data_IF_137370484514
#
_entry.id   IF_137370484514
#
_cell.length_a   1.000
_cell.length_b   1.000
_cell.length_c   1.000
_cell.angle_alpha   90.00
_cell.angle_beta   90.00
_cell.angle_gamma   90.00
#
_symmetry.space_group_name_H-M   'P 1'
#
loop_
_entity.id
_entity.type
_entity.pdbx_description
1 polymer ?
#
# COMPACT_ATOMS: atom_id res chain seq x y z
N UNK A 1 -15.61 19.94 -0.26
CA UNK A 1 -14.61 19.16 0.01
C UNK A 1 -14.54 18.13 -0.47
N UNK A 2 -15.47 17.04 -1.57
CA UNK A 2 -15.18 16.83 -3.05
C UNK A 2 -14.79 17.09 -3.72
N UNK A 3 -15.04 18.28 -4.12
CA UNK A 3 -14.76 19.12 -5.07
C UNK A 3 -13.09 19.59 -5.11
N UNK A 4 -12.99 19.99 -3.86
CA UNK A 4 -11.39 20.69 -3.49
C UNK A 4 -10.44 19.70 -3.78
N UNK A 5 -10.91 18.17 -3.33
CA UNK A 5 -9.85 17.23 -3.16
C UNK A 5 -9.62 16.59 -4.96
N UNK A 6 -11.04 16.76 -5.04
CA UNK A 6 -10.87 16.51 -7.26
C UNK A 6 -9.79 17.38 -7.49
N UNK A 7 -9.29 19.05 -7.23
CA UNK A 7 -9.09 19.49 -7.76
C UNK A 7 -7.65 19.63 -7.68
N UNK A 8 -7.36 19.07 -6.30
CA UNK A 8 -5.83 18.78 -6.08
C UNK A 8 -6.06 17.31 -6.84
N UNK A 9 -6.33 16.84 -6.97
CA UNK A 9 -5.98 15.20 -7.79
C UNK A 9 -5.89 15.96 -9.70
N UNK A 10 -6.67 16.47 -9.90
CA UNK A 10 -6.59 17.18 -11.29
C UNK A 10 -5.16 18.06 -11.40
N UNK A 11 -4.80 18.80 -10.74
CA UNK A 11 -3.64 19.57 -10.49
C UNK A 11 -2.72 18.44 -10.60
N UNK A 12 -2.16 17.66 -10.06
CA UNK A 12 -1.39 16.72 -10.14
C UNK A 12 -1.43 15.69 -10.87
N UNK A 13 -2.43 15.12 -11.47
CA UNK A 13 -2.66 14.07 -12.39
C UNK A 13 -1.99 14.69 -13.85
N UNK A 14 -2.52 15.96 -14.07
CA UNK A 14 -1.77 16.79 -15.19
C UNK A 14 -0.40 17.34 -15.21
N UNK A 15 0.09 17.90 -14.15
CA UNK A 15 1.43 17.85 -14.19
C UNK A 15 2.54 17.06 -14.50
N UNK A 16 1.88 15.72 -13.66
CA UNK A 16 2.85 14.37 -14.17
C UNK A 16 2.58 14.12 -15.35
N UNK A 17 1.27 13.98 -15.85
CA UNK A 17 0.89 13.66 -17.40
C UNK A 17 1.80 14.82 -18.00
N UNK A 18 2.03 15.85 -17.72
CA UNK A 18 3.25 17.19 -18.98
C UNK A 18 4.66 16.63 -19.17
N UNK A 19 4.89 15.84 -17.63
CA UNK A 19 6.39 15.61 -17.76
C UNK A 19 6.64 13.92 -18.62
N UNK A 20 5.89 13.65 -19.48
CA UNK A 20 5.93 12.23 -19.71
C UNK A 20 5.46 12.59 -21.32
N UNK A 21 5.93 12.09 -22.41
CA UNK A 21 6.16 12.17 -23.82
C UNK A 21 4.10 12.13 -24.24
N UNK A 22 3.58 13.08 -25.16
CA UNK A 22 2.56 13.02 -25.32
C UNK A 22 2.23 11.96 -26.83
N UNK A 23 1.01 11.05 -26.18
CA UNK A 23 0.90 9.74 -27.35
C UNK A 23 0.81 10.86 -28.90
N UNK A 24 0.91 10.27 -29.70
CA UNK A 24 0.48 10.83 -30.57
C UNK A 24 -1.05 10.46 -31.44
N UNK A 25 -1.78 10.87 -31.90
CA UNK A 25 -3.02 10.24 -32.40
C UNK A 25 -4.36 9.93 -31.71
N UNK A 26 -3.81 9.78 -29.92
CA UNK A 26 -5.28 9.39 -29.08
C UNK A 26 -6.28 10.84 -28.95
N UNK A 27 -7.38 10.30 -28.95
CA UNK A 27 -8.83 11.87 -28.20
C UNK A 27 -8.36 11.85 -26.95
N UNK A 28 -8.41 11.03 -26.12
CA UNK A 28 -7.69 11.50 -24.42
C UNK A 28 -6.66 10.96 -23.90
N UNK A 29 -6.02 12.18 -23.43
CA UNK A 29 -4.56 11.61 -23.04
C UNK A 29 -5.22 10.71 -21.58
N UNK A 30 -3.85 10.18 -21.07
CA UNK A 30 -3.58 9.84 -19.81
C UNK A 30 -4.12 10.47 -18.76
N UNK A 31 -4.14 12.01 -18.38
CA UNK A 31 -4.74 12.59 -17.43
C UNK A 31 -6.26 12.40 -16.99
N UNK A 32 -7.02 12.29 -18.71
CA UNK A 32 -8.36 12.51 -18.61
C UNK A 32 -8.57 10.95 -18.16
N UNK A 33 -7.93 10.24 -19.08
CA UNK A 33 -8.75 8.44 -18.67
C UNK A 33 -8.39 8.15 -16.97
N UNK A 34 -7.14 8.95 -16.46
CA UNK A 34 -6.80 8.67 -14.81
C UNK A 34 -7.67 9.73 -13.97
N UNK A 35 -8.03 10.63 -14.49
CA UNK A 35 -8.97 11.60 -13.53
C UNK A 35 -10.70 11.28 -13.30
N UNK A 36 -11.03 10.10 -15.00
CA UNK A 36 -12.04 9.92 -15.16
C UNK A 36 -12.42 8.78 -13.72
N UNK A 37 -11.16 7.83 -13.76
CA UNK A 37 -11.04 6.99 -12.97
C UNK A 37 -11.35 7.25 -11.13
N UNK A 38 -10.43 8.32 -11.14
CA UNK A 38 -10.24 8.81 -9.67
C UNK A 38 -11.97 9.23 -9.41
N UNK A 39 -12.53 10.03 -10.50
CA UNK A 39 -13.97 10.30 -10.27
C UNK A 39 -15.51 8.84 -9.85
N UNK A 40 -14.80 7.78 -10.66
CA UNK A 40 -15.68 6.39 -10.30
C UNK A 40 -15.56 5.64 -8.83
N UNK A 41 -13.89 5.89 -8.66
CA UNK A 41 -13.16 5.64 -7.22
C UNK A 41 -13.81 6.21 -5.92
N UNK A 42 -14.45 7.76 -6.20
CA UNK A 42 -14.08 9.23 -4.65
C UNK A 42 -15.92 8.55 -5.14
N UNK A 43 -16.65 7.75 -5.81
CA UNK A 43 -17.90 8.01 -5.62
C UNK A 43 -18.42 6.76 -5.45
N UNK A 44 -17.63 5.83 -5.26
CA UNK A 44 -17.47 4.10 -5.27
C UNK A 44 -18.22 3.41 -6.27
N UNK A 45 -18.47 4.24 -7.40
CA UNK A 45 -19.05 4.28 -8.63
C UNK A 45 -17.94 3.09 -9.66
N UNK A 46 -18.91 1.96 -10.61
CA UNK A 46 -17.57 1.24 -11.37
C UNK A 46 -17.30 2.35 -12.65
N UNK A 47 -16.74 2.22 -13.38
CA UNK A 47 -16.35 3.31 -14.33
C UNK A 47 -16.66 3.61 -15.59
N UNK A 48 -17.97 3.09 -15.64
CA UNK A 48 -18.97 3.03 -16.97
C UNK A 48 -19.98 3.94 -16.23
N UNK A 49 -20.02 4.09 -14.95
CA UNK A 49 -20.90 5.53 -14.47
C UNK A 49 -20.52 6.90 -14.61
N UNK A 50 -18.95 6.69 -14.20
CA UNK A 50 -17.80 8.28 -14.43
C UNK A 50 -18.37 8.52 -16.24
N UNK A 51 -18.33 7.72 -16.99
CA UNK A 51 -18.14 7.67 -18.51
C UNK A 51 -19.46 8.94 -18.59
N UNK A 52 -20.38 9.12 -18.30
CA UNK A 52 -21.72 9.60 -18.37
C UNK A 52 -21.70 11.18 -17.59
N UNK A 53 -21.82 12.20 -18.77
CA UNK A 53 -22.03 13.47 -18.63
C UNK A 53 -22.45 13.95 -17.15
N UNK A 54 -23.86 13.37 -17.07
CA UNK A 54 -25.00 13.89 -15.99
C UNK A 54 -24.53 13.03 -14.52
N UNK A 55 -23.54 12.79 -14.34
CA UNK A 55 -22.94 12.20 -13.25
C UNK A 55 -21.63 12.72 -12.86
N UNK A 56 -21.44 13.91 -13.41
CA UNK A 56 -20.56 15.19 -13.19
C UNK A 56 -21.41 16.30 -12.70
N UNK A 57 -20.55 16.98 -11.34
CA UNK A 57 -21.12 17.88 -10.82
C UNK A 57 -20.14 19.09 -11.44
N UNK A 58 -21.20 20.42 -12.18
CA UNK A 58 -20.07 21.32 -12.79
C UNK A 58 -20.45 20.99 -14.14
N UNK A 59 -19.11 22.32 -14.73
CA UNK A 59 -18.35 21.99 -16.39
C UNK A 59 -17.19 21.14 -16.10
N UNK A 60 -17.21 19.98 -16.85
CA UNK A 60 -16.65 19.35 -17.83
C UNK A 60 -15.48 19.85 -18.16
N UNK A 61 -14.19 19.53 -17.29
CA UNK A 61 -12.65 20.55 -18.09
C UNK A 61 -12.47 19.77 -19.71
N UNK A 62 -12.71 19.45 -20.28
CA UNK A 62 -12.96 18.37 -21.69
C UNK A 62 -14.36 18.31 -22.21
N UNK A 63 -14.08 18.73 -23.75
CA UNK A 63 -15.35 18.51 -24.16
C UNK A 63 -16.22 17.06 -24.47
N UNK A 64 -15.65 15.98 -24.31
CA UNK A 64 -16.47 14.66 -24.28
C UNK A 64 -15.44 13.85 -23.32
N UNK A 65 -16.15 12.95 -22.77
CA UNK A 65 -16.28 12.02 -21.81
C UNK A 65 -15.67 10.87 -22.90
N UNK A 66 -14.53 10.26 -22.19
CA UNK A 66 -14.18 8.47 -22.80
C UNK A 66 -15.44 7.54 -22.74
N UNK A 67 -15.88 6.74 -23.56
CA UNK A 67 -16.22 5.48 -23.76
C UNK A 67 -16.07 4.78 -22.41
N UNK A 68 -16.94 3.41 -21.75
CA UNK A 68 -16.83 2.31 -20.82
C UNK A 68 -15.66 1.31 -21.53
N UNK A 69 -15.63 1.46 -22.71
CA UNK A 69 -14.49 0.62 -24.05
C UNK A 69 -13.36 1.05 -23.88
N UNK A 70 -13.11 2.53 -24.01
CA UNK A 70 -12.26 3.41 -24.09
C UNK A 70 -11.21 3.29 -22.84
N UNK A 71 -12.26 3.60 -21.69
CA UNK A 71 -11.33 3.58 -20.77
C UNK A 71 -11.29 2.07 -20.00
N UNK A 72 -11.54 0.91 -20.40
CA UNK A 72 -11.44 -0.14 -20.03
C UNK A 72 -10.20 -1.04 -20.85
N UNK A 73 -9.72 -0.19 -22.17
CA UNK A 73 -8.84 -0.62 -22.97
C UNK A 73 -7.58 0.05 -22.46
N UNK A 74 -7.53 1.64 -21.70
CA UNK A 74 -6.81 2.55 -21.78
C UNK A 74 -6.08 2.10 -19.91
N UNK A 75 -6.76 2.21 -19.48
CA UNK A 75 -6.77 1.27 -17.69
C UNK A 75 -5.76 0.21 -18.16
N UNK A 76 -5.96 -0.84 -18.96
CA UNK A 76 -4.86 -1.77 -18.80
C UNK A 76 -3.24 -1.15 -19.73
N UNK A 77 -3.19 -0.13 -20.05
CA UNK A 77 -1.77 0.41 -20.73
C UNK A 77 -0.79 0.49 -18.94
N UNK A 78 0.60 -0.39 -19.69
CA UNK A 78 1.76 0.27 -19.22
C UNK A 78 1.94 1.49 -18.89
N UNK A 79 1.33 2.85 -19.39
CA UNK A 79 1.89 4.01 -19.44
C UNK A 79 0.87 4.59 -18.30
N UNK A 80 -0.22 4.27 -18.26
CA UNK A 80 -1.33 4.44 -17.21
C UNK A 80 -0.75 4.24 -15.95
N UNK A 81 -0.98 2.83 -16.09
CA UNK A 81 0.02 2.61 -14.65
C UNK A 81 1.40 2.65 -13.97
N UNK A 82 2.20 4.00 -14.91
CA UNK A 82 3.23 4.24 -14.48
C UNK A 82 2.53 5.66 -14.14
N UNK A 83 1.55 6.54 -14.84
CA UNK A 83 1.56 7.61 -14.44
C UNK A 83 0.52 7.88 -12.62
N UNK A 84 -0.05 6.57 -12.42
CA UNK A 84 -1.03 6.57 -11.48
C UNK A 84 0.22 5.99 -10.04
N UNK A 85 1.15 5.26 -10.53
CA UNK A 85 2.54 5.71 -9.61
C UNK A 85 2.88 6.53 -8.94
N UNK A 86 3.37 7.56 -10.23
CA UNK A 86 3.74 9.05 -10.07
C UNK A 86 2.98 9.57 -9.33
N UNK A 87 1.68 9.63 -9.92
CA UNK A 87 0.83 10.67 -9.04
C UNK A 87 0.77 10.22 -7.42
N UNK A 88 1.05 8.92 -7.36
CA UNK A 88 1.23 8.30 -5.43
C UNK A 88 2.40 8.75 -5.21
N UNK A 89 3.39 8.60 -5.70
CA UNK A 89 4.44 9.23 -5.28
C UNK A 89 4.35 10.90 -4.78
N UNK A 90 3.91 11.48 -5.96
CA UNK A 90 3.81 13.07 -5.79
C UNK A 90 3.30 13.36 -4.65
N UNK A 91 2.13 12.82 -4.59
CA UNK A 91 1.31 13.10 -3.29
C UNK A 91 1.17 12.46 -2.16
N UNK A 92 1.85 11.37 -2.11
CA UNK A 92 2.29 10.42 -0.39
C UNK A 92 3.34 10.37 0.06
N UNK A 93 4.61 10.48 -0.93
CA UNK A 93 5.90 10.41 -1.16
C UNK A 93 6.53 11.81 -0.78
N UNK A 94 6.46 12.39 -0.54
CA UNK A 94 6.91 13.54 -0.61
C UNK A 94 8.02 14.00 0.04
N UNK A 95 9.79 14.78 -0.25
CA UNK A 95 10.60 15.33 0.27
C UNK A 95 10.50 15.44 1.60
N UNK A 96 9.08 16.84 1.85
CA UNK A 96 8.99 17.41 2.82
C UNK A 96 8.28 17.12 3.86
N UNK A 97 7.78 15.34 3.71
CA UNK A 97 7.39 14.76 4.32
C UNK A 97 8.07 13.91 5.18
N UNK A 98 9.48 13.28 4.49
CA UNK A 98 10.45 12.62 4.74
C UNK A 98 11.31 12.91 6.18
N UNK A 99 10.77 12.89 7.48
CA UNK A 99 11.49 12.53 8.41
C UNK A 99 11.76 11.11 8.04
N UNK A 100 12.90 11.22 8.44
CA UNK A 100 13.92 10.01 8.53
C UNK A 100 13.61 8.88 9.34
N UNK A 101 13.07 7.82 8.78
CA UNK A 101 12.22 6.74 8.94
C UNK A 101 13.23 5.79 9.40
N UNK A 102 13.75 5.33 10.65
CA UNK A 102 14.02 4.27 10.89
C UNK A 102 13.50 3.00 11.40
N UNK A 103 12.15 2.80 11.74
CA UNK A 103 11.32 2.02 11.81
C UNK A 103 10.04 2.19 10.38
N UNK A 104 10.47 1.26 9.59
CA UNK A 104 9.12 0.26 8.92
C UNK A 104 8.24 -0.75 9.53
N UNK A 105 7.11 -0.33 9.18
CA UNK A 105 6.24 -1.62 9.83
C UNK A 105 5.56 -2.18 8.41
N UNK A 106 5.24 -3.36 8.20
CA UNK A 106 5.07 -4.26 7.43
C UNK A 106 3.51 -5.23 7.89
N UNK A 107 2.85 -4.99 7.34
CA UNK A 107 1.74 -6.44 7.71
C UNK A 107 0.86 -6.27 6.12
N UNK A 108 0.08 -7.33 6.38
CA UNK A 108 -0.85 -7.67 5.14
C UNK A 108 -2.19 -7.25 5.60
N UNK A 109 -3.49 -7.15 4.58
CA UNK A 109 -4.65 -6.92 4.95
C UNK A 109 -5.40 -8.16 3.93
N UNK A 110 -6.01 -8.63 4.14
CA UNK A 110 -7.39 -9.56 3.19
C UNK A 110 -8.54 -8.65 2.56
N UNK A 111 -8.27 -9.22 1.30
CA UNK A 111 -9.45 -8.14 0.78
C UNK A 111 -10.42 -9.44 -0.25
N UNK A 112 -11.37 -9.93 0.87
CA UNK A 112 -12.30 -10.84 -0.31
C UNK A 112 -13.23 -10.14 -0.83
N UNK A 113 -13.24 -11.02 -2.13
CA UNK A 113 -14.54 -10.89 -3.38
C UNK A 113 -15.46 -11.22 -2.62
N UNK A 114 -16.91 -11.26 -3.03
CA UNK A 114 -18.20 -11.82 -2.96
C UNK A 114 -17.98 -13.37 -3.32
N UNK A 115 -18.71 -14.35 -2.59
CA UNK A 115 -18.09 -15.45 -2.68
C UNK A 115 -18.62 -16.64 -3.87
N UNK A 116 -19.72 -15.50 -4.46
CA UNK A 116 -19.64 -16.10 -5.87
C UNK A 116 -19.68 -14.99 -7.07
N UNK A 117 -17.98 -14.67 -6.79
CA UNK A 117 -17.31 -13.78 -7.80
C UNK A 117 -16.69 -15.07 -8.81
N UNK A 118 -16.80 -14.29 -9.89
CA UNK A 118 -16.17 -15.29 -10.75
C UNK A 118 -14.66 -14.59 -11.26
N UNK A 119 -14.23 -14.04 -10.10
CA UNK A 119 -13.10 -13.12 -10.66
C UNK A 119 -12.12 -14.46 -10.84
N UNK A 120 -11.25 -14.82 -11.78
CA UNK A 120 -10.41 -16.05 -12.02
C UNK A 120 -8.81 -15.71 -11.25
N UNK A 121 -8.71 -14.92 -11.38
CA UNK A 121 -7.53 -13.88 -10.08
C UNK A 121 -8.02 -13.75 -9.10
N UNK A 122 -8.60 -13.69 -8.14
CA UNK A 122 -8.85 -13.76 -6.46
C UNK A 122 -8.03 -15.27 -6.72
N UNK A 123 -7.65 -15.57 -5.84
CA UNK A 123 -7.16 -16.95 -5.26
C UNK A 123 -7.91 -17.42 -3.73
N UNK A 124 -8.12 -18.40 -3.50
CA UNK A 124 -8.42 -18.88 -1.97
C UNK A 124 -7.18 -18.88 -1.01
N UNK A 125 -7.60 -18.39 -0.08
CA UNK A 125 -6.31 -17.69 1.27
C UNK A 125 -7.50 -17.20 2.83
N UNK A 126 -6.48 -16.88 3.50
CA UNK A 126 -6.92 -16.67 5.11
C UNK A 126 -7.75 -15.22 5.23
N UNK A 127 -8.83 -14.98 5.57
CA UNK A 127 -9.16 -13.73 5.73
C UNK A 127 -10.24 -13.89 7.01
N UNK A 128 -10.60 -12.41 7.67
CA UNK A 128 -11.41 -12.51 8.95
C UNK A 128 -12.66 -13.43 8.77
N UNK A 129 -12.67 -14.17 9.78
CA UNK A 129 -13.86 -15.43 9.36
C UNK A 129 -13.23 -16.66 8.82
N UNK A 130 -12.45 -16.62 8.35
CA UNK A 130 -12.04 -18.11 7.76
C UNK A 130 -11.43 -18.23 6.22
N UNK A 131 -11.36 -19.53 5.21
CA UNK A 131 -10.78 -19.49 4.33
C UNK A 131 -12.05 -18.60 3.24
N UNK A 132 -11.62 -17.37 2.64
CA UNK A 132 -12.34 -16.75 1.67
C UNK A 132 -11.16 -16.52 -0.03
N UNK A 133 -12.25 -16.45 -0.65
CA UNK A 133 -11.74 -16.07 -2.31
C UNK A 133 -11.53 -14.45 -2.31
N UNK A 134 -9.95 -13.82 -2.41
CA UNK A 134 -9.87 -12.57 -2.56
C UNK A 134 -8.65 -12.31 -3.42
N UNK A 135 -8.04 -10.93 -2.48
CA UNK A 135 -6.71 -10.17 -3.18
C UNK A 135 -5.99 -10.26 -1.62
N UNK A 136 -4.89 -9.96 -1.71
CA UNK A 136 -4.19 -9.94 -0.35
C UNK A 136 -3.44 -8.32 -0.47
N UNK A 137 -3.41 -7.16 0.29
CA UNK A 137 -3.04 -5.72 0.18
C UNK A 137 -2.12 -5.82 1.44
N UNK A 138 -0.68 -5.88 0.57
CA UNK A 138 0.96 -5.88 1.63
C UNK A 138 0.80 -4.09 1.35
N UNK A 139 1.00 -3.65 2.62
CA UNK A 139 1.83 -2.40 3.13
C UNK A 139 3.10 -2.27 3.69
N UNK A 140 3.78 -1.08 3.73
CA UNK A 140 4.67 -0.52 4.59
C UNK A 140 4.36 0.54 4.82
N UNK A 141 4.64 0.59 5.95
CA UNK A 141 4.71 2.20 6.45
C UNK A 141 6.02 2.59 7.32
N UNK A 142 6.31 3.84 6.94
CA UNK A 142 7.88 4.07 7.41
C UNK A 142 7.37 5.68 7.84
N UNK A 143 6.42 6.43 7.55
CA UNK A 143 6.21 7.59 7.71
C UNK A 143 5.16 8.04 9.03
N UNK A 144 5.61 9.32 10.02
CA UNK A 144 4.60 9.09 11.21
C UNK A 144 3.23 8.87 10.38
N UNK A 145 3.37 9.51 8.87
CA UNK A 145 1.65 10.03 8.81
C UNK A 145 1.11 8.58 8.07
N UNK A 146 0.00 7.94 8.45
CA UNK A 146 -1.09 7.00 8.23
C UNK A 146 -1.17 6.82 6.82
N UNK A 147 -0.01 6.87 5.99
CA UNK A 147 -0.11 6.80 4.77
C UNK A 147 0.86 5.46 4.00
N UNK A 148 0.59 4.41 3.32
CA UNK A 148 1.60 3.43 3.31
C UNK A 148 3.19 4.30 1.94
N UNK A 149 4.16 3.93 2.54
CA UNK A 149 4.92 4.64 1.78
C UNK A 149 5.60 3.44 0.31
N UNK A 150 4.50 1.95 0.74
CA UNK A 150 4.93 1.15 -0.48
C UNK A 150 3.95 0.31 -0.02
N UNK A 151 3.27 -0.45 -1.84
CA UNK A 151 2.14 -1.40 -1.43
C UNK A 151 2.18 -2.36 -2.37
N UNK A 152 2.11 -3.45 -1.61
CA UNK A 152 1.99 -4.81 -2.75
C UNK A 152 0.37 -5.21 -3.00
N UNK A 153 0.10 -5.30 -3.97
CA UNK A 153 -1.38 -6.12 -4.28
C UNK A 153 -0.96 -7.89 -4.63
N UNK A 154 -1.22 -9.06 -4.14
CA UNK A 154 -1.67 -10.30 -4.41
C UNK A 154 -3.05 -10.89 -4.53
N UNK A 155 -2.76 -11.90 -5.03
CA UNK A 155 -3.76 -13.28 -5.17
C UNK A 155 -3.86 -13.02 -3.46
N UNK A 156 -5.49 -13.70 -2.85
CA UNK A 156 -5.43 -14.01 -1.43
C UNK A 156 -4.59 -14.98 -0.98
N UNK A 157 -4.13 -15.80 -1.41
CA UNK A 157 -3.33 -17.05 -0.78
C UNK A 157 -1.70 -17.17 -0.85
N UNK A 158 -0.90 -15.75 -1.43
CA UNK A 158 0.01 -15.20 -1.12
C UNK A 158 0.67 -15.14 0.13
N UNK A 159 1.74 -16.15 0.41
CA UNK A 159 2.13 -16.18 1.57
C UNK A 159 2.12 -14.96 2.20
N UNK A 160 2.62 -14.39 3.37
CA UNK A 160 2.99 -12.90 3.95
C UNK A 160 4.86 -13.36 3.67
N UNK A 161 5.54 -14.04 3.99
CA UNK A 161 7.16 -14.16 3.70
C UNK A 161 7.51 -13.55 1.84
N UNK A 162 6.37 -13.83 1.04
CA UNK A 162 6.59 -13.41 -0.32
C UNK A 162 6.19 -12.04 -0.70
N UNK A 163 4.86 -11.66 -0.13
CA UNK A 163 4.87 -10.06 0.03
C UNK A 163 5.77 -9.32 1.02
N UNK A 164 6.17 -9.86 2.00
CA UNK A 164 6.81 -8.84 2.30
C UNK A 164 8.21 -8.76 1.82
N UNK A 165 8.74 -9.55 1.45
CA UNK A 165 10.22 -9.71 0.35
C UNK A 165 9.71 -8.59 -0.86
N UNK A 166 8.46 -8.69 -1.84
CA UNK A 166 8.33 -7.69 -2.20
C UNK A 166 8.29 -5.96 -2.15
N UNK A 167 7.38 -5.95 -0.90
CA UNK A 167 7.38 -4.63 -0.04
C UNK A 167 9.00 -4.41 0.31
N UNK A 168 9.87 -5.14 0.70
CA UNK A 168 11.35 -4.50 0.73
C UNK A 168 11.91 -4.06 -0.22
N UNK A 169 11.86 -5.51 -1.50
CA UNK A 169 12.59 -4.96 -3.25
C UNK A 169 11.50 -3.42 -3.64
N UNK A 170 10.53 -2.68 -3.21
CA UNK A 170 9.79 -1.99 -3.31
C UNK A 170 10.96 -0.53 -2.80
N UNK A 171 10.61 -0.39 -1.20
CA UNK A 171 11.53 0.15 -0.49
C UNK A 171 12.58 0.42 -1.08
N UNK A 172 13.64 -0.81 -0.80
CA UNK A 172 14.70 -0.33 -1.53
C UNK A 172 14.85 0.47 -3.04
N UNK A 173 14.02 0.17 -3.71
CA UNK A 173 13.73 0.60 -5.10
C UNK A 173 13.63 2.48 -4.80
N UNK A 174 12.87 2.60 -4.04
CA UNK A 174 12.33 4.09 -3.79
C UNK A 174 12.85 4.63 -3.08
N UNK A 175 13.93 4.50 -2.11
CA UNK A 175 15.64 4.28 -1.66
C UNK A 175 16.91 4.69 -2.35
N UNK A 176 16.37 4.30 -3.80
CA UNK A 176 17.87 3.87 -4.52
C UNK A 176 18.70 3.01 -4.72
N UNK A 177 18.25 2.34 -3.37
CA UNK A 177 19.06 1.04 -2.77
C UNK A 177 19.99 1.72 -1.60
N UNK A 178 19.77 3.11 -1.34
CA UNK A 178 19.94 3.26 0.04
C UNK A 178 19.01 2.68 1.41
N UNK A 179 18.24 1.99 1.10
CA UNK A 179 17.07 1.39 2.24
C UNK A 179 17.95 1.52 3.72
N UNK A 180 17.66 1.87 4.72
CA UNK A 180 18.65 1.41 5.90
C UNK A 180 17.23 1.63 7.23
N UNK A 181 17.63 0.84 8.23
CA UNK A 181 16.95 0.83 9.69
C UNK A 181 16.46 -0.49 9.78
N UNK A 182 15.04 -0.49 10.25
CA UNK A 182 14.19 -1.46 10.83
C UNK A 182 13.18 -1.74 10.41
N UNK A 183 12.56 -3.01 9.84
CA UNK A 183 11.66 -3.39 9.45
C UNK A 183 10.51 -4.36 10.65
N UNK A 184 10.00 -4.01 10.96
CA UNK A 184 8.72 -4.31 12.31
C UNK A 184 7.90 -5.29 11.14
N UNK A 185 7.80 -6.43 11.99
CA UNK A 185 6.46 -7.67 11.69
C UNK A 185 6.14 -8.46 12.65
N UNK A 186 5.04 -9.35 12.21
CA UNK A 186 4.73 -10.19 13.14
C UNK A 186 5.27 -11.03 13.08
N UNK A 187 4.73 -12.32 14.22
CA UNK A 187 5.68 -13.96 14.03
C UNK A 187 5.67 -14.60 13.09
N UNK A 188 4.67 -14.68 11.85
CA UNK A 188 4.66 -14.98 10.69
C UNK A 188 5.68 -14.40 9.96
N UNK A 189 6.26 -13.61 10.35
CA UNK A 189 7.38 -13.23 9.22
C UNK A 189 9.30 -13.62 9.90
N UNK A 190 8.79 -14.00 10.82
CA UNK A 190 10.13 -14.95 11.44
C UNK A 190 10.85 -16.23 10.69
N UNK A 191 11.16 -15.87 9.69
CA UNK A 191 11.54 -17.12 8.52
C UNK A 191 13.14 -16.64 8.10
N UNK A 192 13.91 -17.37 7.91
CA UNK A 192 15.54 -17.39 7.47
C UNK A 192 15.46 -16.78 6.50
N UNK A 193 14.83 -16.68 5.45
CA UNK A 193 14.69 -16.24 3.89
C UNK A 193 14.48 -15.19 4.00
N UNK A 194 13.38 -14.35 4.37
CA UNK A 194 12.89 -12.97 4.80
C UNK A 194 13.81 -12.08 5.85
N UNK A 195 14.81 -13.08 7.00
CA UNK A 195 15.54 -12.01 7.30
C UNK A 195 17.07 -11.86 6.88
N UNK A 196 17.70 -13.09 5.75
CA UNK A 196 18.18 -12.66 4.79
C UNK A 196 18.23 -11.84 3.77
N UNK A 197 16.97 -11.79 2.76
CA UNK A 197 16.62 -10.96 1.99
C UNK A 197 16.79 -9.17 2.72
N UNK A 198 16.28 -8.96 3.77
CA UNK A 198 16.18 -7.75 4.21
C UNK A 198 17.54 -7.65 4.56
N UNK A 199 18.60 -8.17 5.27
CA UNK A 199 19.83 -7.86 5.45
C UNK A 199 20.79 -7.33 4.09
N UNK A 200 20.08 -8.07 2.73
CA UNK A 200 20.55 -7.88 1.71
C UNK A 200 20.25 -6.45 1.24
N UNK A 201 19.13 -6.01 1.49
CA UNK A 201 18.60 -4.47 1.15
C UNK A 201 18.84 -3.94 2.59
N UNK A 202 19.74 -3.68 3.39
CA UNK A 202 20.59 -3.22 4.44
C UNK A 202 19.82 -3.04 5.77
N UNK A 203 18.60 -3.53 5.72
CA UNK A 203 17.35 -3.83 6.34
C UNK A 203 17.02 -4.68 7.78
N UNK A 204 17.25 -4.24 9.08
CA UNK A 204 17.26 -5.28 10.14
C UNK A 204 15.81 -5.53 10.05
N UNK A 205 15.22 -6.88 9.81
CA UNK A 205 13.83 -7.03 10.24
C UNK A 205 13.65 -7.23 11.86
N UNK A 206 12.88 -7.06 12.24
CA UNK A 206 12.10 -7.14 13.78
C UNK A 206 11.18 -8.06 13.99
N UNK A 207 11.00 -9.49 13.72
CA UNK A 207 9.98 -10.37 14.03
C UNK A 207 9.62 -11.23 15.30
N UNK A 208 8.63 -11.54 16.35
CA UNK A 208 9.19 -12.03 17.17
C UNK A 208 9.13 -13.41 16.48
N UNK A 209 9.52 -14.31 17.80
CA UNK A 209 9.61 -15.66 17.54
C UNK A 209 8.49 -16.38 17.64
N UNK A 210 8.08 -17.41 16.84
CA UNK A 210 6.44 -18.01 16.93
C UNK A 210 6.22 -19.01 18.58
N UNK A 211 7.12 -19.29 19.19
CA UNK A 211 7.63 -19.84 20.12
C UNK A 211 8.75 -18.90 21.10
N UNK A 212 8.29 -18.07 21.45
CA UNK A 212 9.17 -17.35 22.51
C UNK A 212 9.36 -17.88 23.46
N UNK A 213 11.21 -18.01 24.31
CA UNK A 213 11.76 -18.54 24.90
C UNK A 213 11.95 -20.01 25.18
N UNK A 214 11.68 -20.86 23.81
CA UNK A 214 12.39 -21.62 23.33
C UNK A 214 13.74 -21.87 22.87
N UNK A 215 14.45 -22.95 23.22
CA UNK A 215 15.51 -23.03 21.98
C UNK A 215 15.26 -22.96 20.44
N UNK A 216 16.47 -22.06 20.39
CA UNK A 216 16.90 -21.76 18.54
C UNK A 216 16.13 -23.19 17.80
N UNK A 217 17.28 -24.56 18.55
CA UNK A 217 16.88 -25.76 17.70
C UNK A 217 18.81 -25.77 17.19
N UNK A 218 18.28 -26.83 16.44
CA UNK A 218 19.92 -27.10 15.57
C UNK A 218 20.31 -26.77 14.13
N UNK A 219 19.12 -25.73 13.68
CA UNK A 219 18.64 -25.16 12.37
C UNK A 219 19.96 -24.39 12.31
N UNK A 220 20.61 -24.37 11.31
CA UNK A 220 21.27 -22.94 10.96
C UNK A 220 20.24 -21.56 10.84
N UNK A 221 20.68 -20.42 11.39
CA UNK A 221 19.51 -19.16 11.29
C UNK A 221 20.41 -18.15 10.79
N UNK A 222 20.27 -17.74 9.67
CA UNK A 222 20.93 -16.31 8.72
C UNK A 222 21.12 -14.96 10.41
N UNK A 223 22.02 -14.30 10.37
CA UNK A 223 22.96 -13.35 11.06
C UNK A 223 21.37 -12.52 11.43
N UNK A 224 20.67 -12.21 10.30
CA UNK A 224 19.73 -10.96 10.65
C UNK A 224 18.64 -11.72 11.60
N UNK A 225 18.14 -13.16 11.58
CA UNK A 225 17.40 -13.59 12.46
C UNK A 225 18.03 -13.82 13.62
N UNK A 226 19.47 -13.79 14.23
CA UNK A 226 19.77 -14.08 15.64
C UNK A 226 19.97 -12.78 16.09
N UNK A 227 19.89 -11.68 15.17
CA UNK A 227 20.03 -10.13 16.27
C UNK A 227 18.54 -9.68 15.95
N UNK A 228 17.75 -10.10 15.37
CA UNK A 228 16.23 -10.18 16.22
C UNK A 228 15.57 -10.77 16.88
N UNK A 229 16.60 -11.84 17.56
CA UNK A 229 16.23 -12.78 18.65
C UNK A 229 16.67 -12.00 19.67
N UNK A 230 18.05 -11.67 19.85
CA UNK A 230 19.32 -11.23 20.24
C UNK A 230 17.97 -9.38 20.95
N UNK A 231 17.94 -9.04 19.73
CA UNK A 231 16.75 -7.72 20.39
C UNK A 231 16.01 -8.19 21.22
N UNK A 232 14.83 -8.79 20.73
CA UNK A 232 13.61 -8.86 21.22
C UNK A 232 13.62 -9.52 22.74
N UNK A 233 14.62 -10.30 22.62
CA UNK A 233 14.63 -11.32 23.68
C UNK A 233 16.03 -11.21 24.52
N UNK A 234 16.35 -9.77 24.92
CA UNK A 234 17.33 -9.96 25.90
C UNK A 234 17.99 -10.87 26.95
N UNK A 235 19.27 -11.01 26.87
CA UNK A 235 19.02 -12.39 28.41
C UNK A 235 18.80 -11.24 29.37
N UNK A 236 17.55 -12.08 30.53
CA UNK A 236 17.36 -11.50 31.84
C UNK A 236 18.71 -11.41 32.81
N UNK A 237 18.89 -9.99 33.01
CA UNK A 237 20.00 -9.33 33.65
C UNK A 237 19.51 -9.56 35.28
N UNK A 238 19.33 -10.36 36.33
CA UNK A 238 19.36 -10.48 37.46
C UNK A 238 19.13 -9.04 38.38
N UNK A 239 19.51 -8.32 38.18
CA UNK A 239 19.77 -7.06 38.99
C UNK A 239 19.89 -5.44 38.63
N UNK A 240 19.21 -5.24 37.59
CA UNK A 240 19.03 -3.85 37.13
C UNK A 240 17.24 -3.86 37.21
N UNK A 241 17.25 -2.55 37.49
CA UNK A 241 16.02 -2.80 37.03
C UNK A 241 15.62 -2.39 35.58
N UNK A 242 14.50 -3.22 34.87
CA UNK A 242 14.46 -3.20 33.56
C UNK A 242 14.31 -2.00 32.99
N UNK A 243 15.59 -1.34 32.57
CA UNK A 243 15.57 -0.32 31.43
C UNK A 243 14.79 -0.86 29.83
N UNK A 244 14.04 -0.19 29.61
CA UNK A 244 13.90 -0.84 28.45
C UNK A 244 14.77 -0.82 27.12
N UNK A 245 15.08 -2.13 26.66
CA UNK A 245 16.06 -2.58 26.06
C UNK A 245 15.83 -1.81 24.21
N UNK A 246 16.61 -1.75 23.63
CA UNK A 246 16.25 -0.81 22.07
C UNK A 246 14.94 -1.72 21.58
N UNK A 247 15.59 -2.95 21.38
CA UNK A 247 14.38 -3.69 20.61
C UNK A 247 13.08 -3.53 20.95
N UNK A 248 12.62 -3.97 22.07
CA UNK A 248 11.11 -3.65 22.86
C UNK A 248 10.62 -2.77 22.02
N UNK A 249 11.81 -1.36 22.56
CA UNK A 249 11.20 -0.14 22.20
C UNK A 249 10.88 0.30 21.17
N UNK A 250 11.40 -0.33 20.02
CA UNK A 250 11.19 -0.12 18.42
C UNK A 250 9.86 -0.93 17.87
N UNK A 251 9.89 -2.38 18.57
CA UNK A 251 8.77 -2.84 18.47
C UNK A 251 7.10 -2.55 18.45
N UNK A 252 7.58 -1.65 19.67
CA UNK A 252 6.00 -1.09 20.46
C UNK A 252 5.52 -0.03 19.00
N UNK A 253 6.49 0.16 18.22
CA UNK A 253 5.74 1.18 17.03
C UNK A 253 5.37 -0.04 15.94
N UNK A 254 5.47 -1.24 16.29
CA UNK A 254 4.57 -2.02 15.35
C UNK A 254 2.70 -1.66 15.66
N UNK A 255 2.94 -1.90 16.87
CA UNK A 255 1.19 -1.39 17.31
C UNK A 255 0.52 -0.62 16.83
N UNK A 256 1.05 0.36 15.87
CA UNK A 256 0.62 1.31 15.48
C UNK A 256 0.03 1.13 13.74
N UNK A 257 0.04 -0.51 13.49
CA UNK A 257 -0.18 -0.78 11.96
C UNK A 257 -1.72 -0.91 12.35
N UNK A 258 -2.45 -1.94 13.10
CA UNK A 258 -3.69 -1.72 13.13
C UNK A 258 -4.80 -0.52 12.91
N UNK A 259 -4.16 0.58 13.63
CA UNK A 259 -4.74 1.91 13.51
C UNK A 259 -4.41 2.14 12.41
N UNK A 260 -3.40 1.82 11.57
CA UNK A 260 -3.22 2.34 9.90
C UNK A 260 -3.67 1.84 9.13
N UNK A 261 -4.46 0.55 9.67
CA UNK A 261 -5.04 -0.21 8.37
C UNK A 261 -7.02 -0.06 8.77
N UNK A 262 -6.80 0.34 10.06
CA UNK A 262 -8.31 0.88 10.55
C UNK A 262 -8.94 2.03 9.82
N UNK A 263 -7.96 2.98 9.58
CA UNK A 263 -7.71 4.36 9.38
C UNK A 263 -8.40 4.05 7.66
N UNK A 264 -7.54 3.00 7.35
CA UNK A 264 -7.67 3.22 6.17
C UNK A 264 -9.14 2.51 5.70
N UNK A 265 -9.64 1.54 6.61
CA UNK A 265 -11.10 0.91 6.46
C UNK A 265 -11.99 1.91 6.82
N UNK A 266 -12.64 3.11 7.68
CA UNK A 266 -13.28 3.72 8.36
C UNK A 266 -13.23 5.29 7.67
N UNK A 267 -12.20 5.67 6.81
CA UNK A 267 -12.86 6.96 5.97
C UNK A 267 -14.24 6.42 4.71
N UNK A 268 -14.71 7.62 4.94
CA UNK A 268 -15.86 7.42 3.48
C UNK A 268 -15.44 7.33 2.60
N UNK A 269 -15.99 6.09 1.89
CA UNK A 269 -14.75 5.41 0.93
C UNK A 269 -13.86 4.31 1.34
N UNK A 270 -13.84 3.66 2.20
CA UNK A 270 -12.46 3.12 2.78
C UNK A 270 -12.64 1.79 1.55
N UNK A 271 -11.17 1.04 1.96
CA UNK A 271 -10.86 -0.07 1.29
C UNK A 271 -11.64 -1.13 1.05
N UNK A 272 -12.58 -0.87 2.44
CA UNK A 272 -13.02 -2.69 2.21
C UNK A 272 -15.15 -2.12 2.34
N UNK A 273 -15.95 -3.92 1.74
CA UNK A 273 -15.25 -4.71 0.96
C UNK A 273 -14.87 -3.95 -0.48
N UNK A 274 -14.44 -4.89 -1.23
CA UNK A 274 -13.93 -4.36 -2.46
C UNK A 274 -15.67 -4.62 -3.36
N UNK A 275 -15.75 -3.66 -3.96
CA UNK A 275 -17.16 -3.51 -5.18
C UNK A 275 -17.07 -4.67 -6.19
N UNK A 276 -18.19 -5.14 -6.11
CA UNK A 276 -18.63 -6.56 -6.92
C UNK A 276 -18.12 -6.61 -8.30
N UNK A 277 -18.01 -4.57 -8.78
CA UNK A 277 -17.21 -4.57 -10.16
C UNK A 277 -16.17 -4.37 -10.18
N UNK A 278 -15.38 -4.30 -8.92
CA UNK A 278 -14.22 -4.31 -9.02
C UNK A 278 -13.10 -5.52 -8.90
N UNK A 279 -12.89 -5.98 -10.32
CA UNK A 279 -12.80 -7.51 -10.56
C UNK A 279 -11.19 -7.09 -11.11
N UNK A 280 -10.48 -8.14 -11.31
CA UNK A 280 -8.82 -8.60 -12.02
C UNK A 280 -7.42 -7.67 -11.73
N UNK A 281 -6.41 -7.84 -11.26
CA UNK A 281 -5.45 -7.84 -10.38
C UNK A 281 -5.40 -6.14 -11.17
N UNK A 282 -5.50 -5.77 -12.30
CA UNK A 282 -4.86 -4.69 -12.80
C UNK A 282 -6.11 -3.38 -12.36
N UNK A 283 -7.15 -4.17 -12.12
CA UNK A 283 -8.22 -2.70 -11.97
C UNK A 283 -8.52 -2.41 -10.59
N UNK A 284 -8.19 -4.14 -9.47
CA UNK A 284 -8.05 -3.84 -7.86
C UNK A 284 -6.61 -3.04 -7.33
N UNK A 285 -5.68 -2.94 -7.89
CA UNK A 285 -4.59 -2.33 -8.01
C UNK A 285 -5.28 -0.92 -8.05
N UNK A 286 -5.31 -0.71 -9.17
CA UNK A 286 -6.11 0.89 -9.27
C UNK A 286 -6.80 1.29 -8.65
N UNK A 287 -8.11 0.45 -8.09
CA UNK A 287 -9.02 0.83 -6.85
C UNK A 287 -8.26 1.60 -5.67
N UNK A 288 -7.30 0.27 -5.56
CA UNK A 288 -6.59 0.22 -4.26
C UNK A 288 -5.71 1.65 -3.90
N UNK A 289 -5.17 1.79 -5.46
CA UNK A 289 -4.39 2.67 -5.41
C UNK A 289 -5.00 4.10 -5.27
N UNK A 290 -5.99 4.33 -6.02
CA UNK A 290 -6.67 5.57 -6.00
C UNK A 290 -7.57 5.86 -4.50
N UNK A 291 -8.15 4.33 -3.62
CA UNK A 291 -8.43 4.67 -2.74
C UNK A 291 -7.46 4.89 -1.19
N UNK A 292 -6.29 4.99 -1.51
CA UNK A 292 -5.11 5.19 -1.03
C UNK A 292 -4.59 7.07 -1.09
N UNK A 293 -4.85 6.78 -2.14
CA UNK A 293 -4.48 8.34 -2.34
C UNK A 293 -5.67 9.68 -2.22
N UNK A 294 -6.50 8.62 -2.27
CA UNK A 294 -7.78 9.98 -1.59
C UNK A 294 -8.07 9.89 0.01
N UNK A 295 -7.30 8.84 0.53
CA UNK A 295 -7.82 8.91 2.08
C UNK A 295 -5.92 9.92 2.49
N UNK A 296 -4.84 9.36 1.74
CA UNK A 296 -3.88 10.21 1.64
C UNK A 296 -4.33 11.68 2.12
N UNK A 297 -4.75 11.95 0.74
CA UNK A 297 -5.11 13.48 0.73
C UNK A 297 -6.06 14.23 1.79
N UNK A 298 -7.39 12.87 1.85
CA UNK A 298 -7.90 13.27 3.38
C UNK A 298 -6.86 13.94 5.02
N UNK A 299 -6.30 12.93 4.95
CA UNK A 299 -5.40 12.77 5.92
C UNK A 299 -4.19 14.29 6.15
N UNK A 300 -3.93 13.95 5.23
CA UNK A 300 -2.48 15.46 4.81
C UNK A 300 -3.69 16.78 5.16
N UNK A 301 -4.79 16.53 4.84
CA UNK A 301 -5.82 17.97 4.77
C UNK A 301 -6.04 18.11 6.33
N UNK A 302 -6.34 17.36 6.62
CA UNK A 302 -6.87 16.92 8.36
C UNK A 302 -5.55 17.57 9.60
N UNK A 303 -4.66 16.92 8.58
CA UNK A 303 -3.29 17.51 9.42
C UNK A 303 -2.83 18.97 8.66
N UNK A 304 -3.45 19.83 8.22
CA UNK A 304 -3.07 21.07 7.67
C UNK A 304 -2.04 21.21 6.57
N UNK A 305 -1.71 19.80 5.99
CA UNK A 305 -0.21 19.82 5.43
C UNK A 305 -1.17 20.33 3.74
N UNK A 306 -0.37 20.89 3.05
CA UNK A 306 -0.61 20.85 1.80
C UNK A 306 -0.15 19.90 0.66
N UNK A 307 -1.44 19.83 0.14
CA UNK A 307 -0.75 18.63 -0.71
C UNK A 307 -0.52 18.96 -2.21
#
# INVERSE_FOLDING_TARGET
MEDELFATLYRVIREEATKRPRRKRVRYGDAVILLVAFWAVLHDRPISWACRAGNWHGELPWEALPSPATMSRRLRTPSLQLLLEQVFFHLLCRPDLDAFCLCRRVDSKPMPVGGFSKDRDATRGYATGGTAKGYKLFCCWGKPLLVPEAVVLAGLGQSDQAGAMALIDRVDRLHGGAACGYVLADSTHDTNPLHAHAAAHGLQLLAPRKLPGTDLGHRDHSPGRLRSVALLEPPHVPQAAPAPTLGPQLYRHRAQIERDYGQMGNFGGGLQPLPNFVRRPRRVALWVIAKLIINGLRICRNHGLKA
#
